data_IF_139193922972
#
_entry.id   IF_139193922972
#
_cell.length_a   1.000
_cell.length_b   1.000
_cell.length_c   1.000
_cell.angle_alpha   90.00
_cell.angle_beta   90.00
_cell.angle_gamma   90.00
#
_symmetry.space_group_name_H-M   'P 1'
#
loop_
_entity.id
_entity.type
_entity.pdbx_description
1 polymer ?
#
# COMPACT_ATOMS: atom_id res chain seq x y z
N UNK A 1 -28.94 -10.84 14.43
CA UNK A 1 -27.25 -10.21 13.46
C UNK A 1 -26.88 -11.18 13.11
N UNK A 2 -26.68 -11.96 11.96
CA UNK A 2 -25.20 -12.73 11.80
C UNK A 2 -23.86 -12.50 12.13
N UNK A 3 -23.10 -12.68 12.59
CA UNK A 3 -21.77 -12.10 12.94
C UNK A 3 -20.95 -12.47 11.88
N UNK A 4 -20.65 -11.53 11.72
CA UNK A 4 -19.25 -11.33 10.65
C UNK A 4 -18.11 -11.89 11.36
N UNK A 5 -17.70 -12.80 10.59
CA UNK A 5 -16.80 -13.88 10.76
C UNK A 5 -15.57 -12.71 10.62
N UNK A 6 -14.84 -12.31 11.03
CA UNK A 6 -13.73 -11.50 10.57
C UNK A 6 -12.77 -12.36 10.08
N UNK A 7 -12.00 -11.93 8.82
CA UNK A 7 -10.79 -12.76 8.69
C UNK A 7 -9.31 -11.99 9.41
N UNK A 8 -8.25 -13.02 10.30
CA UNK A 8 -7.08 -12.20 10.49
C UNK A 8 -5.86 -12.41 9.55
N UNK A 9 -5.30 -11.18 9.60
CA UNK A 9 -4.10 -11.31 8.48
C UNK A 9 -2.99 -10.96 9.67
N UNK A 10 -2.63 -12.35 9.92
CA UNK A 10 -1.56 -12.44 10.93
C UNK A 10 -0.44 -12.02 10.28
N UNK A 11 0.53 -10.75 10.51
CA UNK A 11 1.91 -10.60 9.88
C UNK A 11 3.00 -11.58 11.02
N UNK A 12 3.50 -11.93 9.85
CA UNK A 12 4.11 -13.16 10.31
C UNK A 12 5.48 -12.63 9.79
N UNK A 13 6.81 -12.01 10.78
CA UNK A 13 8.00 -11.22 10.36
C UNK A 13 8.60 -12.69 9.45
N UNK A 14 9.01 -13.98 10.24
CA UNK A 14 9.99 -14.52 9.54
C UNK A 14 9.29 -15.01 7.88
N UNK A 15 7.84 -15.02 7.34
CA UNK A 15 7.34 -14.87 6.03
C UNK A 15 7.44 -14.04 5.68
N UNK A 16 7.48 -12.68 5.66
CA UNK A 16 7.74 -11.73 5.08
C UNK A 16 9.03 -11.59 4.47
N UNK A 17 9.97 -11.64 5.23
CA UNK A 17 11.74 -11.41 5.27
C UNK A 17 12.02 -12.47 4.31
N UNK A 18 11.38 -13.89 4.42
CA UNK A 18 11.70 -14.77 3.79
C UNK A 18 11.43 -15.28 2.22
N UNK A 19 9.91 -14.21 2.07
CA UNK A 19 9.53 -13.87 0.63
C UNK A 19 10.68 -14.00 -0.19
N UNK A 20 10.50 -14.86 -1.51
CA UNK A 20 11.20 -14.56 -2.60
C UNK A 20 10.95 -13.62 -3.32
N UNK A 21 10.59 -11.89 -4.45
CA UNK A 21 10.60 -11.24 -4.52
C UNK A 21 11.77 -11.11 -5.87
N UNK A 22 12.57 -11.83 -6.02
CA UNK A 22 13.52 -11.60 -7.15
C UNK A 22 13.14 -11.52 -8.41
N UNK A 23 11.79 -12.38 -8.62
CA UNK A 23 11.79 -12.15 -10.36
C UNK A 23 10.90 -10.65 -10.10
N UNK A 24 10.68 -10.29 -9.66
CA UNK A 24 9.99 -8.69 -9.45
C UNK A 24 11.10 -7.99 -9.16
N UNK A 25 12.01 -7.75 -8.69
CA UNK A 25 13.30 -6.70 -8.68
C UNK A 25 13.66 -6.85 -10.13
N UNK A 26 14.05 -8.17 -11.09
CA UNK A 26 14.22 -8.01 -12.06
C UNK A 26 13.68 -7.00 -13.29
N UNK A 27 12.43 -6.99 -12.89
CA UNK A 27 11.51 -6.01 -13.29
C UNK A 27 11.72 -4.55 -12.97
N UNK A 28 12.19 -4.11 -12.08
CA UNK A 28 12.15 -2.70 -11.72
C UNK A 28 13.26 -2.15 -12.31
N UNK A 29 12.67 -1.25 -12.66
CA UNK A 29 13.47 -0.03 -13.01
C UNK A 29 14.59 0.70 -12.02
N UNK A 30 14.03 0.87 -11.01
CA UNK A 30 15.18 0.87 -9.81
C UNK A 30 15.96 -0.42 -9.17
N UNK A 31 16.26 -1.38 -9.92
CA UNK A 31 16.62 -2.65 -9.10
C UNK A 31 17.39 -2.31 -8.03
N UNK A 32 18.24 -1.24 -7.78
CA UNK A 32 19.09 -0.95 -6.32
C UNK A 32 18.05 -0.78 -5.26
N UNK A 33 17.25 -0.11 -5.22
CA UNK A 33 16.52 -0.04 -4.34
C UNK A 33 15.76 -1.25 -3.81
N UNK A 34 15.30 -2.55 -4.57
CA UNK A 34 15.12 -3.77 -4.37
C UNK A 34 16.30 -4.79 -3.66
N UNK A 35 17.43 -4.48 -4.08
CA UNK A 35 18.89 -5.24 -3.57
C UNK A 35 19.47 -4.60 -2.17
N UNK A 36 19.02 -3.13 -2.04
CA UNK A 36 19.59 -2.58 -0.67
C UNK A 36 18.53 -2.23 -0.04
N UNK A 37 18.35 -1.05 0.32
CA UNK A 37 17.32 -0.26 1.29
C UNK A 37 15.87 -0.76 1.05
N UNK A 38 15.27 -0.95 0.52
CA UNK A 38 13.88 -1.50 0.32
C UNK A 38 13.61 -2.45 0.11
N UNK A 39 14.61 -3.38 0.23
CA UNK A 39 13.59 -4.85 0.21
C UNK A 39 12.85 -5.31 1.00
N UNK A 40 12.95 -4.59 2.71
CA UNK A 40 12.05 -5.09 3.47
C UNK A 40 11.04 -4.87 3.43
N UNK A 41 10.61 -3.79 2.77
CA UNK A 41 9.64 -2.69 2.33
C UNK A 41 8.92 -3.81 1.29
N UNK A 42 9.31 -4.14 0.51
CA UNK A 42 8.86 -4.23 -1.07
C UNK A 42 8.29 -5.81 -0.57
N UNK A 43 9.15 -6.68 0.02
CA UNK A 43 8.76 -8.01 0.82
C UNK A 43 7.33 -7.99 1.29
N UNK A 44 6.87 -6.82 2.54
CA UNK A 44 5.93 -6.84 2.91
C UNK A 44 4.68 -6.15 1.90
N UNK A 45 4.97 -5.60 1.05
CA UNK A 45 3.75 -5.08 0.47
C UNK A 45 3.36 -6.14 -0.46
N UNK A 46 4.46 -7.32 -1.41
CA UNK A 46 4.31 -8.58 -1.93
C UNK A 46 3.83 -9.55 -0.92
N UNK A 47 4.04 -9.42 0.22
CA UNK A 47 3.38 -10.71 1.19
C UNK A 47 2.05 -10.10 1.54
N UNK A 48 1.77 -8.72 1.56
CA UNK A 48 0.31 -7.98 2.01
C UNK A 48 -0.70 -8.68 0.78
N UNK A 49 -0.49 -8.02 -0.24
CA UNK A 49 -0.76 -8.60 -1.64
C UNK A 49 -1.69 -10.49 -1.61
N UNK A 50 -0.85 -11.26 -0.85
CA UNK A 50 -1.21 -12.23 -1.29
C UNK A 50 -2.37 -12.85 0.01
N UNK A 51 -2.17 -11.76 0.70
CA UNK A 51 -3.39 -11.73 1.72
C UNK A 51 -5.45 -11.54 1.19
N UNK A 52 -5.12 -11.34 0.59
CA UNK A 52 -6.19 -10.80 -0.87
C UNK A 52 -6.20 -11.18 -2.05
N UNK A 53 -7.61 -11.84 -2.49
CA UNK A 53 -7.30 -12.18 -3.93
C UNK A 53 -8.88 -11.82 -4.57
N UNK A 54 -8.52 -11.82 -5.96
CA UNK A 54 -9.06 -11.29 -6.89
C UNK A 54 -9.66 -9.63 -6.73
N UNK A 55 -8.98 -9.06 -5.76
CA UNK A 55 -8.86 -7.78 -5.73
C UNK A 55 -8.51 -6.34 -6.59
N UNK A 56 -9.02 -5.56 -6.28
CA UNK A 56 -7.97 -4.11 -6.55
C UNK A 56 -7.13 -3.48 -5.53
N UNK A 57 -6.04 -3.09 -6.28
CA UNK A 57 -4.90 -2.74 -4.77
C UNK A 57 -4.82 -1.64 -5.87
N UNK A 58 -4.38 0.02 -5.07
CA UNK A 58 -4.47 1.33 -5.64
C UNK A 58 -2.84 1.48 -5.18
N UNK A 59 -2.05 2.20 -5.98
CA UNK A 59 -0.95 2.32 -5.73
C UNK A 59 -0.67 4.30 -6.11
N UNK A 60 -0.78 4.97 -4.84
CA UNK A 60 -0.88 6.24 -4.62
C UNK A 60 0.48 6.93 -4.77
N UNK A 61 1.05 7.13 -5.75
CA UNK A 61 2.14 8.30 -5.34
C UNK A 61 3.68 7.40 -5.45
N UNK A 62 3.71 6.64 -6.81
CA UNK A 62 4.71 6.09 -6.81
C UNK A 62 5.74 5.92 -7.57
N UNK A 63 6.08 6.81 -8.27
CA UNK A 63 7.23 7.53 -8.74
C UNK A 63 7.45 6.33 -9.89
N UNK A 64 8.47 5.21 -9.81
CA UNK A 64 8.90 4.95 -10.88
C UNK A 64 8.31 3.32 -10.29
N UNK A 65 7.29 2.99 -9.90
CA UNK A 65 6.45 2.08 -9.77
C UNK A 65 6.94 0.87 -9.05
N UNK A 66 7.72 0.37 -8.05
CA UNK A 66 8.31 -0.19 -7.17
C UNK A 66 7.55 -0.74 -6.11
N UNK A 67 6.60 -0.22 -5.86
CA UNK A 67 5.63 -0.38 -4.76
C UNK A 67 4.30 -1.39 -5.38
N UNK A 68 4.16 -0.44 -6.66
CA UNK A 68 2.95 -1.22 -7.98
C UNK A 68 3.64 -2.79 -7.91
N UNK A 69 4.54 -2.65 -8.72
CA UNK A 69 5.07 -3.93 -8.75
C UNK A 69 5.33 -4.94 -7.61
N UNK A 70 5.83 -4.41 -6.47
CA UNK A 70 5.54 -5.71 -5.29
C UNK A 70 4.33 -6.20 -5.23
N UNK A 71 3.83 -5.15 -5.05
CA UNK A 71 1.98 -4.98 -4.52
C UNK A 71 1.12 -6.39 -5.69
N UNK A 72 2.24 -6.29 -6.79
CA UNK A 72 1.53 -6.99 -8.58
C UNK A 72 1.54 -8.86 -8.12
N UNK A 73 2.51 -8.87 -6.80
CA UNK A 73 3.04 -10.55 -6.40
C UNK A 73 1.90 -11.35 -6.37
N UNK A 74 1.02 -11.04 -6.19
CA UNK A 74 -0.48 -11.96 -6.31
C UNK A 74 -1.38 -11.82 -8.05
N UNK A 75 -0.89 -12.13 -8.81
CA UNK A 75 -1.38 -12.05 -10.14
C UNK A 75 -3.08 -11.80 -9.99
N UNK A 76 -3.73 -12.32 -9.21
CA UNK A 76 -5.02 -12.34 -9.08
C UNK A 76 -5.88 -10.95 -8.80
N UNK A 77 -4.89 -10.32 -8.08
CA UNK A 77 -5.49 -8.62 -8.06
C UNK A 77 -4.60 -8.16 -9.32
N UNK A 78 -5.81 -7.25 -9.44
CA UNK A 78 -5.65 -5.64 -10.18
C UNK A 78 -4.42 -4.66 -9.52
N UNK A 79 -3.46 -4.62 -9.77
CA UNK A 79 -2.60 -3.03 -9.37
C UNK A 79 -3.02 -2.20 -10.35
N UNK A 80 -3.87 -0.73 -9.83
CA UNK A 80 -3.83 0.33 -10.42
C UNK A 80 -2.88 1.50 -9.78
N UNK A 81 -2.01 1.87 -10.96
CA UNK A 81 -1.04 2.91 -10.42
C UNK A 81 -2.09 4.16 -10.59
N UNK A 82 -1.92 5.34 -9.16
CA UNK A 82 -2.47 6.90 -9.61
C UNK A 82 -1.17 7.67 -9.10
N UNK A 83 -0.79 8.27 -10.15
CA UNK A 83 0.37 9.80 -10.08
C UNK A 83 -0.22 10.70 -10.99
N UNK A 84 0.34 11.81 -10.28
CA UNK A 84 0.13 13.45 -11.03
C UNK A 84 1.04 13.38 -12.43
N UNK A 85 1.91 12.65 -12.29
CA UNK A 85 2.96 12.48 -13.45
C UNK A 85 3.84 11.39 -13.52
N UNK A 86 4.19 11.61 -14.62
CA UNK A 86 5.06 10.28 -15.41
C UNK A 86 6.26 10.47 -15.08
N UNK A 87 6.48 9.40 -14.08
CA UNK A 87 8.49 9.11 -14.04
C UNK A 87 8.75 7.73 -13.84
N UNK A 88 8.31 7.16 -14.34
CA UNK A 88 8.37 5.43 -15.17
C UNK A 88 7.78 4.45 -14.94
N UNK A 89 6.92 5.13 -14.15
CA UNK A 89 6.18 3.31 -13.37
C UNK A 89 5.04 3.07 -15.08
N UNK A 90 4.53 3.95 -16.21
CA UNK A 90 4.27 3.67 -17.16
C UNK A 90 5.33 2.38 -17.92
N UNK A 91 6.86 2.05 -17.97
CA UNK A 91 6.79 1.34 -18.41
C UNK A 91 7.40 -0.07 -17.81
N UNK A 92 6.78 -0.31 -16.49
CA UNK A 92 6.12 -1.48 -16.05
C UNK A 92 5.21 -2.42 -16.82
N UNK A 93 5.93 -3.70 -17.30
CA UNK A 93 5.24 -4.82 -18.16
C UNK A 93 4.64 -5.75 -17.29
N UNK A 94 3.67 -5.64 -16.65
CA UNK A 94 2.93 -6.62 -15.89
C UNK A 94 1.05 -6.64 -16.35
N UNK A 95 0.95 -8.08 -16.85
CA UNK A 95 -0.54 -7.85 -17.26
C UNK A 95 -1.73 -7.85 -15.95
N UNK A 96 -1.57 -7.15 -14.72
CA UNK A 96 -2.48 -6.95 -13.48
C UNK A 96 -1.79 -5.84 -13.28
N UNK A 97 -0.59 -5.03 -13.88
CA UNK A 97 -0.82 -3.68 -13.37
C UNK A 97 -1.52 -2.57 -14.62
N UNK A 98 -2.07 -1.42 -14.18
CA UNK A 98 -2.79 -0.30 -14.84
C UNK A 98 -1.55 0.71 -14.38
N UNK A 99 -1.34 1.58 -15.40
CA UNK A 99 -1.11 3.21 -14.46
C UNK A 99 -1.85 4.31 -15.51
N UNK A 100 -2.14 4.90 -14.30
CA UNK A 100 -3.42 5.93 -14.78
C UNK A 100 -2.40 7.69 -14.00
N UNK A 101 -2.56 8.35 -14.86
CA UNK A 101 -2.22 9.98 -14.84
C UNK A 101 -3.15 10.77 -14.55
N UNK A 102 -3.69 10.62 -13.22
CA UNK A 102 -4.32 11.19 -12.57
C UNK A 102 -4.73 11.24 -11.16
N UNK A 103 -5.36 11.90 -10.37
CA UNK A 103 -5.98 11.80 -9.30
C UNK A 103 -6.74 10.86 -9.03
N UNK A 104 -6.70 9.42 -7.49
CA UNK A 104 -7.66 8.48 -7.71
C UNK A 104 -9.02 8.76 -7.34
N UNK A 105 -8.94 10.47 -6.81
CA UNK A 105 -10.52 10.48 -6.11
C UNK A 105 -11.42 11.05 -7.51
N UNK A 106 -11.03 11.31 -8.92
CA UNK A 106 -11.33 11.62 -9.90
C UNK A 106 -12.10 10.38 -11.07
N UNK A 107 -11.84 9.69 -9.92
CA UNK A 107 -11.70 8.07 -11.18
C UNK A 107 -13.11 7.14 -11.06
N UNK A 108 -13.73 8.19 -11.81
CA UNK A 108 -15.57 7.13 -11.46
C UNK A 108 -15.59 5.59 -12.01
N UNK A 109 -14.72 5.44 -12.65
CA UNK A 109 -14.88 3.81 -13.01
C UNK A 109 -14.59 3.22 -11.77
N UNK A 110 -13.66 3.87 -11.08
CA UNK A 110 -13.58 2.54 -9.80
C UNK A 110 -14.38 1.92 -9.06
N UNK A 111 -14.48 0.79 -8.97
CA UNK A 111 -15.14 -0.53 -8.27
C UNK A 111 -14.59 -0.16 -6.85
N UNK A 112 -15.01 0.80 -5.79
CA UNK A 112 -14.70 0.94 -4.66
C UNK A 112 -14.61 -0.52 -4.23
N UNK A 113 -16.09 -1.18 -4.01
CA UNK A 113 -16.08 -2.61 -3.36
C UNK A 113 -15.20 -3.36 -3.60
N UNK A 114 -14.58 -3.53 -4.21
CA UNK A 114 -13.12 -4.13 -5.02
C UNK A 114 -12.26 -3.93 -4.32
N UNK A 115 -11.87 -2.69 -3.70
CA UNK A 115 -10.61 -1.74 -3.68
C UNK A 115 -10.17 -2.55 -1.98
N UNK A 116 -9.20 -3.13 -1.94
CA UNK A 116 -9.03 -4.18 -0.49
C UNK A 116 -7.56 -3.37 0.03
N UNK A 117 -6.75 -2.72 -0.88
CA UNK A 117 -5.53 -2.29 -0.23
C UNK A 117 -5.57 -0.90 -1.05
N UNK A 118 -4.80 0.01 -0.28
CA UNK A 118 -4.40 1.27 -0.99
C UNK A 118 -2.89 1.40 -0.45
N UNK A 119 -2.12 1.98 -0.99
CA UNK A 119 -0.79 1.91 -0.68
C UNK A 119 -0.85 3.84 -1.00
N UNK A 120 -0.31 4.73 0.27
CA UNK A 120 -0.23 5.97 0.17
C UNK A 120 1.49 6.57 0.46
N UNK A 121 1.90 7.04 -0.40
CA UNK A 121 2.82 7.48 -0.91
C UNK A 121 2.88 8.67 -1.38
N UNK A 122 2.61 10.03 -1.06
CA UNK A 122 2.62 11.17 -1.78
C UNK A 122 3.50 12.46 -1.47
N UNK A 123 4.05 13.00 -2.35
CA UNK A 123 4.90 14.32 -1.69
C UNK A 123 3.44 15.44 -1.55
N UNK A 124 4.03 16.87 -1.11
CA UNK A 124 5.09 16.73 0.12
C UNK A 124 5.52 16.51 1.07
N UNK A 125 5.11 14.96 1.56
CA UNK A 125 5.28 14.33 3.13
C UNK A 125 4.75 15.75 4.21
N UNK A 126 3.72 16.43 3.74
CA UNK A 126 3.30 17.26 4.54
C UNK A 126 1.84 17.18 5.59
N UNK A 127 1.72 16.03 5.79
CA UNK A 127 0.52 15.23 6.46
C UNK A 127 -0.66 16.10 5.95
N UNK A 128 -0.59 16.84 5.69
CA UNK A 128 -2.33 17.49 4.70
C UNK A 128 -2.69 16.85 3.60
N UNK A 129 -2.13 16.61 2.46
CA UNK A 129 -2.23 15.73 1.26
C UNK A 129 -3.19 14.55 2.04
N UNK A 130 -2.25 13.78 2.90
CA UNK A 130 -2.56 12.17 3.16
C UNK A 130 -3.72 12.72 3.91
N UNK A 131 -3.90 13.19 4.70
CA UNK A 131 -5.10 13.43 5.45
C UNK A 131 -6.56 13.33 4.98
N UNK A 132 -6.40 14.93 3.87
CA UNK A 132 -7.71 14.84 2.37
C UNK A 132 -7.76 13.38 1.90
N UNK A 133 -6.99 13.02 1.69
CA UNK A 133 -7.04 11.24 1.03
C UNK A 133 -7.82 10.35 2.03
N UNK A 134 -7.42 10.33 3.22
CA UNK A 134 -8.07 9.85 4.12
C UNK A 134 -9.29 10.47 4.45
N UNK A 135 -9.68 11.68 4.78
CA UNK A 135 -10.90 12.03 4.79
C UNK A 135 -12.00 11.52 3.57
N UNK A 136 -11.29 11.97 2.42
CA UNK A 136 -12.48 11.34 0.89
C UNK A 136 -12.50 9.87 1.40
N UNK A 137 -11.58 9.37 1.51
CA UNK A 137 -11.94 7.21 1.90
C UNK A 137 -13.05 7.64 2.27
N UNK A 138 -12.90 7.84 3.96
CA UNK A 138 -14.36 8.03 5.00
C UNK A 138 -15.32 8.00 4.53
N UNK A 139 -15.25 9.74 3.92
CA UNK A 139 -16.51 10.23 2.90
C UNK A 139 -17.22 8.42 1.93
N UNK A 140 -16.51 8.25 0.99
CA UNK A 140 -16.78 7.18 0.33
C UNK A 140 -17.46 6.11 1.34
N UNK A 141 -17.26 5.86 2.04
CA UNK A 141 -17.25 4.79 3.26
C UNK A 141 -16.28 3.51 2.72
N UNK A 142 -15.05 3.59 2.11
CA UNK A 142 -14.31 3.09 1.74
C UNK A 142 -13.73 1.65 2.61
N UNK A 143 -13.71 0.56 2.75
CA UNK A 143 -13.41 -0.65 3.43
C UNK A 143 -12.35 -1.72 3.17
N UNK A 144 -11.08 -1.19 3.68
CA UNK A 144 -10.07 -2.02 3.34
C UNK A 144 -8.85 -1.44 4.38
N UNK A 145 -7.72 -1.92 4.20
CA UNK A 145 -6.15 -1.69 4.88
C UNK A 145 -5.62 -0.88 4.25
N UNK A 146 -4.94 0.23 4.66
CA UNK A 146 -4.11 1.29 4.16
C UNK A 146 -2.57 0.91 4.57
N UNK A 147 -1.63 0.80 3.38
CA UNK A 147 -0.18 0.90 3.51
C UNK A 147 0.04 2.45 3.95
N UNK A 148 0.80 2.73 4.72
CA UNK A 148 0.76 4.54 4.74
C UNK A 148 2.02 4.28 5.42
N UNK A 149 3.13 5.14 4.40
CA UNK A 149 4.70 5.51 4.60
C UNK A 149 4.68 6.73 5.22
N UNK A 150 6.08 6.90 5.08
CA UNK A 150 6.58 7.62 5.94
C UNK A 150 6.12 8.15 7.11
N UNK A 151 5.79 7.31 8.35
CA UNK A 151 4.90 7.67 9.52
C UNK A 151 5.95 7.97 10.61
N UNK A 152 7.89 8.11 10.07
CA UNK A 152 8.40 7.93 11.41
C UNK A 152 8.80 9.81 11.20
N UNK A 153 9.99 9.51 12.10
CA UNK A 153 10.43 11.09 12.55
C UNK A 153 11.16 11.86 11.48
N UNK A 154 11.06 11.17 10.53
CA UNK A 154 11.91 11.80 9.15
C UNK A 154 10.47 12.93 8.53
N UNK A 155 10.07 12.37 8.84
CA UNK A 155 8.62 13.52 8.49
C UNK A 155 8.01 13.59 9.22
N UNK A 156 8.16 14.63 10.34
CA UNK A 156 7.45 14.92 11.59
C UNK A 156 6.03 15.46 11.76
N UNK A 157 5.62 16.63 10.27
CA UNK A 157 4.09 16.59 9.94
C UNK A 157 3.13 14.91 9.33
N UNK A 158 3.57 14.28 8.99
CA UNK A 158 3.08 12.64 8.91
C UNK A 158 3.21 11.96 10.06
N UNK A 159 4.51 11.83 10.51
CA UNK A 159 4.24 11.30 11.97
C UNK A 159 3.09 11.96 12.92
N UNK A 160 2.96 12.95 12.85
CA UNK A 160 2.04 13.64 13.66
C UNK A 160 0.45 13.41 13.30
N UNK A 161 0.46 13.21 12.04
CA UNK A 161 -0.59 12.77 11.13
C UNK A 161 -0.96 11.15 11.63
N UNK A 162 0.25 10.36 11.63
CA UNK A 162 -0.37 9.21 12.25
C UNK A 162 -0.77 9.05 13.66
N UNK A 163 0.02 9.54 14.50
CA UNK A 163 -0.31 9.91 16.00
C UNK A 163 -1.60 10.08 16.02
N UNK A 164 -2.44 11.40 14.98
CA UNK A 164 -3.39 11.31 15.00
C UNK A 164 -4.87 10.55 14.75
N UNK A 165 -4.57 9.53 13.97
CA UNK A 165 -5.25 8.12 13.46
C UNK A 165 -6.12 8.27 14.68
N UNK A 166 -6.97 7.67 14.84
CA UNK A 166 -8.18 7.09 15.48
C UNK A 166 -8.41 5.80 15.24
N UNK A 167 -8.50 5.34 13.74
CA UNK A 167 -8.40 3.66 13.04
C UNK A 167 -7.82 2.74 13.94
N UNK A 168 -7.96 1.43 14.14
CA UNK A 168 -6.93 0.57 14.18
C UNK A 168 -5.87 0.60 13.59
N UNK A 169 -4.64 0.65 14.30
CA UNK A 169 -3.27 0.37 13.10
C UNK A 169 -2.40 0.05 13.84
N UNK A 170 -0.78 -0.30 13.27
CA UNK A 170 0.37 -0.92 13.69
C UNK A 170 1.16 -0.45 12.58
N UNK A 171 2.27 0.02 13.73
CA UNK A 171 3.72 0.40 12.84
C UNK A 171 4.07 -1.37 12.87
N UNK A 172 4.78 -1.36 11.52
CA UNK A 172 5.73 -2.45 10.86
C UNK A 172 6.75 -1.46 10.16
N UNK A 173 7.47 -0.81 10.12
CA UNK A 173 8.40 -0.49 10.27
C UNK A 173 9.67 -1.79 10.36
N UNK A 174 9.42 -2.03 10.79
CA UNK A 174 10.54 -3.35 11.56
C UNK A 174 10.56 -4.04 9.85
N UNK A 175 9.49 -4.00 8.96
CA UNK A 175 9.64 -5.26 7.70
C UNK A 175 9.21 -4.13 6.55
N UNK A 176 9.33 -3.14 7.02
CA UNK A 176 8.09 -1.59 6.01
C UNK A 176 10.12 -0.81 5.15
N UNK A 177 9.73 0.33 5.28
CA UNK A 177 10.46 1.47 4.53
C UNK A 177 11.20 1.99 5.98
N UNK A 178 12.30 2.41 5.63
CA UNK A 178 13.67 2.91 6.94
C UNK A 178 12.80 4.29 7.35
N UNK A 179 12.03 4.79 6.61
CA UNK A 179 11.70 6.28 7.03
C UNK A 179 10.12 5.87 8.12
N UNK A 180 9.72 4.30 7.83
CA UNK A 180 8.43 4.57 8.81
C UNK A 180 7.53 4.24 7.68
N UNK A 181 6.80 2.54 7.98
CA UNK A 181 5.40 1.69 7.04
C UNK A 181 4.24 1.32 8.30
N UNK A 182 2.93 2.32 8.17
CA UNK A 182 1.95 1.97 9.21
C UNK A 182 1.03 1.32 8.15
N UNK A 183 -0.26 0.28 8.58
CA UNK A 183 -1.22 -0.14 8.01
C UNK A 183 -1.87 0.28 8.95
N UNK A 184 -3.25 0.96 8.66
CA UNK A 184 -4.17 1.26 8.98
C UNK A 184 -5.38 0.38 8.55
N UNK A 185 -6.61 0.34 9.37
CA UNK A 185 -7.23 -0.79 8.99
C UNK A 185 -8.63 -0.16 9.28
N UNK A 186 -9.33 0.44 8.00
CA UNK A 186 -10.68 0.96 8.04
C UNK A 186 -11.89 0.49 7.32
N UNK A 187 -11.68 -1.06 8.18
CA UNK A 187 -12.50 -2.03 8.11
C UNK A 187 -12.88 -2.81 9.33
N UNK A 188 -14.00 -3.30 9.91
CA UNK A 188 -14.20 -4.18 10.66
C UNK A 188 -14.38 -5.46 10.18
N UNK A 189 -13.86 -6.36 9.02
CA UNK A 189 -13.94 -7.55 8.59
C UNK A 189 -12.76 -8.38 8.95
N UNK A 190 -11.51 -7.36 9.01
CA UNK A 190 -9.99 -7.81 9.00
C UNK A 190 -9.80 -7.51 10.51
N UNK A 191 -9.18 -8.29 10.97
CA UNK A 191 -8.18 -7.94 12.20
C UNK A 191 -6.73 -8.21 12.10
N UNK A 192 -5.87 -6.62 12.17
CA UNK A 192 -4.59 -6.49 11.91
C UNK A 192 -3.98 -7.10 13.42
N UNK A 193 -2.95 -8.10 13.16
CA UNK A 193 -1.89 -8.43 14.59
C UNK A 193 -0.54 -9.17 13.77
N UNK A 194 0.68 -8.70 14.64
CA UNK A 194 1.34 -9.97 14.84
C UNK A 194 0.97 -10.78 15.11
N UNK A 195 2.18 -12.26 14.61
CA UNK A 195 1.94 -13.35 15.31
C UNK A 195 3.07 -13.70 16.56
#
# INVERSE_FOLDING_TARGET
MRKVTKQTIQLDKDAIRDLDVSHLAEQSLNKNDWLSAGQSEYRLYAWLSTQFDKSIILDVGTRTGGSALALSYNENNQVIIYDLQEQGASQIQRDNIEFKIQDFREDDSLNWDHVSIIMLDVDPHDGVQEEEMMEFLEDKGWKGVMLFDDIGPQWPEVEDLWNRITYPKIDVTEVGHMSGTGLINFDDKHDINWK
#
